data_IF_057132156116
#
_entry.id   IF_057132156116
#
_cell.length_a   1.000
_cell.length_b   1.000
_cell.length_c   1.000
_cell.angle_alpha   90.00
_cell.angle_beta   90.00
_cell.angle_gamma   90.00
#
_symmetry.space_group_name_H-M   'P 1'
#
loop_
_entity.id
_entity.type
_entity.pdbx_description
1 polymer ?
#
# COMPACT_ATOMS: atom_id res chain seq x y z
N UNK A 1 -52.13 37.23 -21.73
CA UNK A 1 -50.89 37.81 -23.12
C UNK A 1 -49.67 36.59 -23.10
N UNK A 2 -49.77 35.99 -24.32
CA UNK A 2 -49.61 36.05 -25.90
C UNK A 2 -48.41 37.08 -26.63
N UNK A 3 -48.09 36.27 -27.01
CA UNK A 3 -47.90 35.17 -28.00
C UNK A 3 -46.35 35.01 -28.94
N UNK A 4 -45.59 33.84 -28.94
CA UNK A 4 -46.15 32.61 -29.81
C UNK A 4 -45.04 32.92 -30.88
N UNK A 5 -44.59 31.73 -31.46
CA UNK A 5 -44.15 31.73 -32.90
C UNK A 5 -42.51 31.02 -33.03
N UNK A 6 -41.64 30.15 -33.41
CA UNK A 6 -41.89 28.87 -34.85
C UNK A 6 -40.71 28.79 -34.41
N UNK A 7 -39.95 27.51 -35.05
CA UNK A 7 -40.74 26.20 -35.60
C UNK A 7 -39.91 25.09 -35.93
N UNK A 8 -39.53 24.11 -35.70
CA UNK A 8 -40.49 23.26 -36.55
C UNK A 8 -39.84 21.20 -36.07
N UNK A 9 -40.92 20.28 -35.80
CA UNK A 9 -40.35 19.01 -35.80
C UNK A 9 -41.61 18.28 -35.89
N UNK A 10 -41.30 17.38 -37.29
CA UNK A 10 -41.79 15.94 -37.61
C UNK A 10 -41.10 14.50 -38.07
N UNK A 11 -40.78 13.24 -37.53
CA UNK A 11 -41.71 12.84 -36.61
C UNK A 11 -42.41 11.24 -37.08
N UNK A 12 -41.98 10.18 -37.46
CA UNK A 12 -42.28 8.79 -37.44
C UNK A 12 -43.39 8.18 -38.03
N UNK A 13 -43.53 7.02 -38.28
CA UNK A 13 -44.24 5.79 -38.79
C UNK A 13 -44.88 5.27 -40.13
N UNK A 14 -44.96 4.06 -40.61
CA UNK A 14 -45.16 2.86 -39.94
C UNK A 14 -45.75 1.34 -40.39
N UNK A 15 -45.28 0.56 -41.11
CA UNK A 15 -45.76 -0.70 -41.22
C UNK A 15 -46.62 -1.00 -42.20
N UNK A 16 -47.11 -2.46 -42.43
CA UNK A 16 -48.03 -3.58 -42.99
C UNK A 16 -47.97 -3.75 -45.19
N UNK A 17 -47.61 -5.25 -45.03
CA UNK A 17 -48.19 -6.44 -45.45
C UNK A 17 -48.34 -6.34 -47.29
N UNK A 18 -48.27 -7.10 -48.44
CA UNK A 18 -48.58 -7.76 -49.16
C UNK A 18 -48.92 -7.47 -50.36
N UNK A 19 -48.74 -7.77 -51.74
CA UNK A 19 -48.47 -9.10 -52.45
C UNK A 19 -48.70 -9.55 -53.52
N UNK A 20 -48.37 -10.67 -54.21
CA UNK A 20 -48.30 -11.20 -55.69
C UNK A 20 -48.30 -10.58 -56.75
N UNK A 21 -48.13 -11.39 -57.55
CA UNK A 21 -48.35 -11.38 -58.97
C UNK A 21 -47.05 -10.93 -60.26
N UNK A 22 -46.78 -11.57 -60.96
CA UNK A 22 -47.06 -12.91 -61.81
C UNK A 22 -46.18 -13.70 -62.97
N UNK A 23 -46.93 -14.81 -63.06
CA UNK A 23 -46.24 -14.80 -64.60
C UNK A 23 -45.20 -16.65 -64.80
N UNK A 24 -45.48 -17.61 -65.17
CA UNK A 24 -45.39 -18.17 -66.24
C UNK A 24 -44.13 -18.59 -66.84
N UNK A 25 -44.20 -19.96 -67.44
CA UNK A 25 -44.56 -20.56 -67.43
C UNK A 25 -43.78 -22.11 -67.78
N UNK A 26 -44.26 -23.40 -68.04
CA UNK A 26 -43.57 -24.97 -68.07
C UNK A 26 -42.72 -24.65 -69.26
N UNK A 27 -42.21 -26.11 -69.49
CA UNK A 27 -41.86 -27.32 -68.24
C UNK A 27 -41.30 -28.49 -68.90
N UNK A 28 -41.65 -29.60 -68.77
CA UNK A 28 -41.54 -30.69 -68.84
C UNK A 28 -39.57 -31.66 -69.59
N UNK A 29 -39.46 -32.63 -68.89
CA UNK A 29 -39.01 -34.10 -68.84
C UNK A 29 -37.29 -34.63 -69.05
N UNK A 30 -37.09 -35.23 -68.35
CA UNK A 30 -36.50 -36.52 -68.18
C UNK A 30 -35.17 -37.35 -67.73
N UNK A 31 -35.23 -38.60 -67.12
CA UNK A 31 -34.66 -39.43 -67.11
C UNK A 31 -32.89 -39.45 -66.40
N UNK A 32 -32.51 -40.65 -65.55
CA UNK A 32 -31.32 -40.95 -65.52
C UNK A 32 -30.73 -42.28 -65.84
N UNK A 33 -29.72 -42.54 -65.47
CA UNK A 33 -28.85 -42.64 -64.65
C UNK A 33 -26.97 -42.47 -65.63
N UNK A 34 -25.85 -43.46 -65.34
CA UNK A 34 -25.28 -43.94 -64.02
C UNK A 34 -23.45 -43.21 -63.57
N UNK A 35 -23.56 -43.95 -62.48
CA UNK A 35 -22.04 -44.36 -61.91
C UNK A 35 -20.84 -43.44 -62.61
N UNK A 36 -19.66 -43.64 -62.19
CA UNK A 36 -18.30 -43.85 -62.01
C UNK A 36 -17.49 -43.83 -60.41
N UNK A 37 -16.44 -44.62 -60.12
CA UNK A 37 -15.63 -45.46 -59.06
C UNK A 37 -15.09 -44.21 -58.45
N UNK A 38 -14.94 -43.77 -57.15
CA UNK A 38 -13.60 -43.50 -56.29
C UNK A 38 -12.69 -44.61 -55.93
N UNK A 39 -11.72 -44.24 -55.48
CA UNK A 39 -10.42 -45.17 -55.36
C UNK A 39 -10.58 -44.75 -53.66
N UNK A 40 -9.95 -45.60 -53.10
CA UNK A 40 -9.37 -45.68 -51.31
C UNK A 40 -8.28 -45.46 -51.30
N UNK A 41 -7.39 -44.41 -50.55
CA UNK A 41 -6.18 -44.46 -49.89
C UNK A 41 -6.01 -44.44 -48.52
N UNK A 42 -5.41 -45.29 -48.02
CA UNK A 42 -4.90 -44.88 -46.58
C UNK A 42 -4.38 -43.96 -45.83
N UNK A 43 -5.20 -43.05 -45.18
CA UNK A 43 -4.40 -42.12 -44.47
C UNK A 43 -4.44 -42.01 -43.11
N UNK A 44 -4.31 -42.76 -42.41
CA UNK A 44 -4.81 -43.35 -40.75
C UNK A 44 -3.59 -43.73 -40.57
N UNK A 45 -2.34 -42.57 -39.73
CA UNK A 45 -1.14 -42.65 -39.19
C UNK A 45 -0.92 -41.87 -38.46
N UNK A 46 -1.68 -40.69 -38.50
CA UNK A 46 -1.19 -39.79 -37.56
C UNK A 46 -2.42 -38.83 -36.48
N UNK A 47 -3.51 -39.79 -36.86
CA UNK A 47 -4.76 -39.44 -35.96
C UNK A 47 -4.48 -39.72 -34.35
N UNK A 48 -3.98 -40.45 -34.20
CA UNK A 48 -3.98 -42.01 -32.71
C UNK A 48 -2.85 -40.76 -31.58
N UNK A 49 -2.09 -39.93 -31.91
CA UNK A 49 -1.51 -39.07 -31.01
C UNK A 49 -1.73 -38.01 -30.45
N UNK A 50 -3.01 -37.18 -31.70
CA UNK A 50 -3.41 -36.02 -31.28
C UNK A 50 -4.36 -36.34 -29.86
N UNK A 51 -5.54 -37.34 -30.03
CA UNK A 51 -6.51 -37.48 -28.93
C UNK A 51 -5.97 -37.73 -27.33
N UNK A 52 -5.23 -38.47 -27.44
CA UNK A 52 -4.51 -38.62 -25.71
C UNK A 52 -3.72 -36.82 -25.19
N UNK A 53 -3.20 -36.24 -26.55
CA UNK A 53 -2.41 -34.82 -25.59
C UNK A 53 -3.70 -33.50 -25.80
N UNK A 54 -4.82 -33.76 -26.50
CA UNK A 54 -5.84 -32.97 -26.40
C UNK A 54 -6.68 -32.77 -25.18
N UNK A 55 -6.82 -34.72 -24.79
CA UNK A 55 -7.57 -35.01 -23.76
C UNK A 55 -6.66 -34.76 -22.27
N UNK A 56 -5.22 -34.46 -22.55
CA UNK A 56 -4.74 -33.99 -21.53
C UNK A 56 -4.67 -32.75 -20.85
N UNK A 57 -4.63 -31.87 -22.02
CA UNK A 57 -4.65 -30.34 -22.13
C UNK A 57 -6.05 -30.01 -21.86
N UNK A 58 -6.96 -30.85 -21.60
CA UNK A 58 -8.36 -30.20 -21.43
C UNK A 58 -8.84 -30.59 -19.87
N UNK A 59 -8.24 -31.94 -19.85
CA UNK A 59 -7.90 -32.26 -17.85
C UNK A 59 -7.28 -30.88 -17.36
N UNK A 60 -6.34 -30.28 -17.93
CA UNK A 60 -5.41 -29.52 -17.49
C UNK A 60 -6.28 -27.97 -16.93
N UNK A 61 -6.91 -27.65 -18.12
CA UNK A 61 -7.85 -26.81 -18.14
C UNK A 61 -9.33 -26.77 -17.57
N UNK A 62 -9.91 -28.35 -17.05
CA UNK A 62 -10.28 -27.93 -16.04
C UNK A 62 -9.74 -28.07 -14.42
N UNK A 63 -8.57 -28.14 -14.20
CA UNK A 63 -7.93 -27.84 -12.69
C UNK A 63 -7.59 -26.46 -12.40
N UNK A 64 -7.17 -25.69 -13.72
CA UNK A 64 -6.99 -24.43 -13.42
C UNK A 64 -8.48 -23.56 -13.09
N UNK A 65 -9.61 -24.21 -14.14
CA UNK A 65 -11.17 -23.74 -13.89
C UNK A 65 -11.73 -23.93 -12.37
N UNK A 66 -11.37 -24.88 -11.94
CA UNK A 66 -11.33 -25.23 -10.51
C UNK A 66 -10.41 -24.74 -9.25
N UNK A 67 -9.21 -24.91 -9.59
CA UNK A 67 -8.46 -23.48 -8.67
C UNK A 67 -8.96 -22.19 -8.87
N UNK A 68 -9.21 -21.35 -10.10
CA UNK A 68 -9.98 -20.08 -9.90
C UNK A 68 -11.51 -20.03 -9.27
N UNK A 69 -12.52 -20.75 -9.19
CA UNK A 69 -13.04 -21.07 -8.98
C UNK A 69 -12.88 -21.41 -6.89
N UNK A 70 -12.12 -22.03 -6.61
CA UNK A 70 -11.84 -22.30 -5.63
C UNK A 70 -11.15 -20.97 -4.40
N UNK A 71 -10.09 -20.57 -5.30
CA UNK A 71 -9.35 -19.08 -4.97
C UNK A 71 -10.62 -17.59 -4.92
N UNK A 72 -11.32 -17.83 -5.75
CA UNK A 72 -12.43 -17.07 -5.56
C UNK A 72 -13.04 -16.56 -4.39
N UNK A 73 -12.78 -17.61 -3.30
CA UNK A 73 -13.65 -17.74 -2.27
C UNK A 73 -12.47 -17.32 -1.09
N UNK A 74 -12.99 -17.04 0.05
CA UNK A 74 -12.67 -16.74 1.28
C UNK A 74 -11.92 -17.87 1.76
N UNK A 75 -10.56 -18.21 1.23
CA UNK A 75 -9.96 -20.31 2.04
C UNK A 75 -9.44 -19.78 3.73
N UNK A 76 -9.52 -18.94 4.20
CA UNK A 76 -8.42 -18.15 5.30
C UNK A 76 -7.65 -18.68 5.10
N UNK A 77 -6.92 -19.33 6.70
CA UNK A 77 -5.41 -18.97 6.88
C UNK A 77 -5.62 -20.80 7.93
N UNK A 78 -4.30 -21.32 8.02
CA UNK A 78 -3.80 -22.45 8.71
C UNK A 78 -3.14 -22.09 10.04
N UNK A 79 -3.06 -21.44 10.69
CA UNK A 79 -2.32 -20.42 12.10
C UNK A 79 -1.92 -19.50 11.15
N UNK A 80 -0.50 -18.54 10.87
CA UNK A 80 -0.40 -17.74 10.46
C UNK A 80 -0.43 -17.69 8.39
N UNK A 81 -0.41 -18.92 8.08
CA UNK A 81 -0.29 -18.93 6.65
C UNK A 81 -1.63 -18.96 5.72
N UNK A 82 -1.48 -17.57 4.79
CA UNK A 82 -2.48 -18.09 3.84
C UNK A 82 -2.91 -19.33 2.90
N UNK A 83 -3.86 -19.72 3.05
CA UNK A 83 -4.26 -21.04 2.48
C UNK A 83 -4.54 -20.63 0.94
N UNK A 84 -4.91 -19.62 0.23
CA UNK A 84 -4.96 -19.36 -0.92
C UNK A 84 -3.42 -19.40 -2.00
N UNK A 85 -2.88 -18.22 -1.05
CA UNK A 85 -1.33 -18.17 -1.45
C UNK A 85 -0.51 -19.10 -1.69
N UNK A 86 -0.85 -20.31 -0.81
CA UNK A 86 0.27 -21.54 -0.44
C UNK A 86 -0.46 -22.82 -1.72
N UNK A 87 -1.59 -22.70 -1.71
CA UNK A 87 -2.26 -23.29 -2.93
C UNK A 87 -2.03 -23.30 -3.93
N UNK A 88 -2.26 -21.84 -4.44
CA UNK A 88 -1.48 -21.19 -5.91
C UNK A 88 -0.56 -21.45 -5.83
N UNK A 89 0.29 -21.63 -4.78
CA UNK A 89 1.88 -21.58 -5.40
C UNK A 89 2.42 -23.20 -5.55
N UNK A 90 1.56 -24.08 -4.67
CA UNK A 90 1.52 -25.61 -4.79
C UNK A 90 1.40 -25.86 -6.52
N UNK A 91 0.53 -25.32 -6.77
CA UNK A 91 -0.31 -25.63 -8.31
C UNK A 91 0.48 -25.26 -9.42
N UNK A 92 0.95 -23.88 -9.05
CA UNK A 92 2.15 -23.31 -10.13
C UNK A 92 3.22 -24.26 -9.89
N UNK A 93 3.91 -24.76 -9.48
CA UNK A 93 4.67 -25.20 -9.17
C UNK A 93 4.39 -27.18 -9.51
N UNK A 94 3.61 -27.67 -9.66
CA UNK A 94 2.93 -28.81 -9.86
C UNK A 94 2.73 -28.62 -11.34
N UNK A 95 2.39 -27.73 -12.12
CA UNK A 95 2.05 -27.48 -13.26
C UNK A 95 3.23 -26.80 -14.29
N UNK A 96 4.38 -26.87 -13.32
CA UNK A 96 5.43 -26.43 -13.97
C UNK A 96 5.21 -25.11 -14.85
N UNK A 97 4.75 -24.06 -14.21
CA UNK A 97 3.58 -23.11 -15.38
C UNK A 97 5.12 -21.66 -15.19
N UNK A 98 5.97 -21.82 -14.32
CA UNK A 98 6.67 -20.35 -14.39
C UNK A 98 7.78 -20.84 -15.37
N UNK A 99 7.98 -22.21 -16.35
CA UNK A 99 9.13 -22.66 -17.06
C UNK A 99 8.28 -22.47 -18.12
N UNK A 100 6.59 -22.65 -18.25
CA UNK A 100 6.40 -22.54 -20.11
C UNK A 100 6.06 -20.57 -20.35
N UNK A 101 6.18 -20.45 -21.57
CA UNK A 101 6.52 -19.77 -22.59
C UNK A 101 5.28 -18.78 -22.86
N UNK A 102 4.09 -19.70 -22.63
CA UNK A 102 2.57 -19.03 -23.05
C UNK A 102 1.87 -20.24 -21.53
N UNK A 103 0.61 -19.12 -20.85
CA UNK A 103 -0.13 -19.48 -20.05
C UNK A 103 -1.14 -18.71 -19.38
N UNK A 104 -2.07 -18.68 -19.67
CA UNK A 104 -2.85 -17.95 -19.33
C UNK A 104 -3.39 -18.03 -17.54
N UNK A 105 -3.16 -18.97 -16.98
CA UNK A 105 -3.45 -19.40 -15.30
C UNK A 105 -3.04 -17.64 -14.53
N UNK A 106 -1.86 -17.45 -14.82
CA UNK A 106 -1.42 -16.37 -13.77
C UNK A 106 -2.40 -14.99 -14.21
N UNK A 107 -2.94 -14.82 -15.53
CA UNK A 107 -3.76 -13.41 -15.83
C UNK A 107 -5.23 -13.81 -14.99
N UNK A 108 -5.77 -14.68 -15.20
CA UNK A 108 -6.33 -15.39 -14.63
C UNK A 108 -6.64 -15.37 -12.85
N UNK A 109 -5.62 -15.56 -12.31
CA UNK A 109 -4.84 -15.63 -11.11
C UNK A 109 -5.54 -14.16 -10.38
N UNK A 110 -4.51 -13.10 -11.71
CA UNK A 110 -4.18 -11.67 -11.24
C UNK A 110 -5.84 -11.38 -11.67
N UNK A 111 -6.85 -11.61 -12.02
CA UNK A 111 -8.15 -11.47 -12.59
C UNK A 111 -8.78 -11.48 -11.48
N UNK A 112 -8.59 -12.36 -10.89
CA UNK A 112 -9.50 -13.46 -9.29
C UNK A 112 -9.15 -12.29 -8.18
N UNK A 113 -7.73 -12.19 -8.12
CA UNK A 113 -7.39 -10.96 -7.33
C UNK A 113 -7.92 -9.50 -7.79
N UNK A 114 -8.02 -9.11 -8.59
CA UNK A 114 -7.72 -7.42 -9.37
C UNK A 114 -9.76 -7.53 -8.84
N UNK A 115 -10.41 -8.48 -9.51
CA UNK A 115 -11.94 -8.26 -8.91
C UNK A 115 -12.72 -8.28 -7.93
N UNK A 116 -11.36 -8.79 -6.29
CA UNK A 116 -12.36 -9.00 -5.18
C UNK A 116 -11.20 -8.12 -4.36
N UNK A 117 -11.05 -7.17 -4.82
CA UNK A 117 -10.56 -6.22 -4.28
C UNK A 117 -11.11 -4.85 -5.02
N UNK A 118 -11.55 -4.99 -6.30
CA UNK A 118 -12.19 -3.79 -6.86
C UNK A 118 -13.07 -3.14 -6.42
N UNK A 119 -13.08 -1.49 -6.01
CA UNK A 119 -14.24 -0.33 -5.37
C UNK A 119 -14.03 -0.91 -3.75
N UNK A 120 -13.27 -2.27 -3.10
CA UNK A 120 -13.40 -2.48 -1.91
C UNK A 120 -13.30 -1.41 -0.56
N UNK A 121 -14.31 -0.70 0.03
CA UNK A 121 -13.34 -0.29 1.64
C UNK A 121 -13.78 -1.05 2.34
N UNK A 122 -14.21 -2.56 2.31
CA UNK A 122 -13.75 -3.74 3.57
C UNK A 122 -12.37 -3.79 3.32
N UNK A 123 -11.82 -3.29 4.84
CA UNK A 123 -10.16 -3.72 4.82
C UNK A 123 -10.47 -5.13 5.23
N UNK A 124 -11.23 -5.93 5.59
CA UNK A 124 -11.21 -7.25 5.92
C UNK A 124 -10.68 -7.76 4.71
N UNK A 125 -11.54 -7.72 3.51
CA UNK A 125 -10.74 -8.33 2.45
C UNK A 125 -9.73 -8.01 1.59
N UNK A 126 -9.38 -6.64 1.70
CA UNK A 126 -8.24 -6.05 1.73
C UNK A 126 -7.25 -6.82 2.65
N UNK A 127 -7.59 -6.69 3.89
CA UNK A 127 -6.11 -7.46 4.59
C UNK A 127 -5.80 -8.92 4.32
N UNK A 128 -6.79 -9.65 3.96
CA UNK A 128 -6.80 -11.30 3.50
C UNK A 128 -6.30 -11.49 2.24
N UNK A 129 -6.62 -10.41 1.39
CA UNK A 129 -5.56 -10.05 0.12
C UNK A 129 -4.38 -10.05 0.46
N UNK A 130 -4.00 -9.05 0.47
CA UNK A 130 -2.58 -8.26 1.34
C UNK A 130 -1.91 -9.63 1.86
N UNK A 131 -2.39 -10.49 2.61
CA UNK A 131 -1.46 -11.70 3.57
C UNK A 131 -1.19 -12.42 2.43
N UNK A 132 -2.41 -12.66 1.60
CA UNK A 132 -1.97 -14.06 0.92
C UNK A 132 -1.34 -13.20 -0.94
N UNK A 133 -1.20 -12.00 -1.06
CA UNK A 133 -0.54 -11.38 -2.35
C UNK A 133 1.36 -11.06 -1.60
N UNK A 134 1.22 -11.23 -0.78
CA UNK A 134 2.80 -10.78 -0.04
C UNK A 134 2.96 -12.27 -0.13
N UNK A 135 2.58 -13.27 0.47
CA UNK A 135 3.25 -14.34 0.54
C UNK A 135 3.54 -15.02 -0.68
N UNK A 136 2.81 -14.91 -1.80
CA UNK A 136 2.85 -15.74 -2.75
C UNK A 136 3.93 -15.25 -3.46
N UNK A 137 3.97 -13.53 -3.41
CA UNK A 137 5.11 -12.58 -3.81
C UNK A 137 6.74 -13.34 -3.08
N UNK A 138 6.50 -13.25 -1.70
CA UNK A 138 7.64 -14.00 -1.18
C UNK A 138 8.19 -15.13 -1.59
N UNK A 139 6.94 -16.16 -2.52
CA UNK A 139 7.22 -17.73 -2.48
C UNK A 139 7.72 -17.53 -4.34
N UNK A 140 7.29 -16.28 -4.55
CA UNK A 140 7.95 -16.42 -6.28
C UNK A 140 9.37 -15.89 -6.23
N UNK A 141 9.45 -14.85 -5.04
CA UNK A 141 10.97 -14.09 -4.68
C UNK A 141 11.99 -15.37 -4.51
N UNK A 142 11.42 -16.26 -3.79
CA UNK A 142 12.54 -17.18 -3.51
C UNK A 142 12.40 -18.58 -4.45
N UNK A 143 11.81 -18.73 -5.08
CA UNK A 143 11.38 -19.65 -6.32
C UNK A 143 12.30 -18.97 -7.77
N UNK A 144 12.29 -18.23 -8.24
CA UNK A 144 12.13 -17.40 -9.57
C UNK A 144 13.81 -16.90 -9.66
N UNK A 145 14.58 -17.74 -10.36
CA UNK A 145 15.75 -17.16 -10.57
C UNK A 145 15.92 -15.67 -11.69
N UNK A 146 15.97 -14.64 -11.52
CA UNK A 146 16.18 -13.87 -12.63
C UNK A 146 17.68 -14.39 -13.40
N UNK A 147 17.16 -14.93 -14.50
CA UNK A 147 17.75 -15.07 -15.93
C UNK A 147 18.82 -14.01 -15.70
N UNK A 148 19.85 -14.44 -16.43
CA UNK A 148 21.46 -13.05 -15.66
C UNK A 148 21.63 -11.89 -16.94
N UNK A 149 20.42 -11.33 -16.46
CA UNK A 149 20.52 -9.73 -16.80
C UNK A 149 21.59 -9.22 -16.80
N UNK A 150 22.98 -9.33 -16.72
CA UNK A 150 24.14 -8.35 -15.92
C UNK A 150 24.74 -8.09 -17.50
N UNK A 151 24.37 -6.72 -17.73
CA UNK A 151 24.45 -6.20 -18.79
C UNK A 151 23.27 -4.66 -19.07
N UNK A 152 21.88 -4.59 -18.61
CA UNK A 152 20.88 -3.95 -18.94
C UNK A 152 20.44 -3.15 -17.68
N UNK A 153 21.35 -2.57 -16.66
CA UNK A 153 20.33 -1.56 -15.80
C UNK A 153 19.57 -0.54 -16.31
N UNK A 154 18.56 -0.44 -16.44
CA UNK A 154 17.87 0.78 -16.49
C UNK A 154 18.59 2.24 -15.73
N UNK A 155 19.46 3.27 -15.91
CA UNK A 155 20.00 4.03 -15.08
C UNK A 155 19.25 5.51 -14.98
N UNK A 156 18.29 4.71 -14.00
CA UNK A 156 17.20 6.07 -13.61
C UNK A 156 18.44 6.88 -13.20
N UNK A 157 18.50 8.25 -13.66
CA UNK A 157 18.98 9.14 -13.30
C UNK A 157 18.61 9.79 -11.28
N UNK A 158 18.25 9.46 -10.98
CA UNK A 158 18.22 9.84 -9.33
C UNK A 158 19.04 11.90 -9.50
N UNK A 159 18.42 12.78 -9.55
CA UNK A 159 19.35 13.99 -9.46
C UNK A 159 19.42 14.38 -8.24
N UNK A 160 20.27 14.05 -7.52
CA UNK A 160 20.63 14.56 -6.59
C UNK A 160 21.91 15.28 -6.43
N UNK A 161 21.89 16.51 -5.94
CA UNK A 161 22.62 17.62 -6.22
C UNK A 161 23.98 17.49 -5.11
N UNK A 162 25.15 18.08 -5.20
CA UNK A 162 26.07 18.40 -4.41
C UNK A 162 26.59 17.42 -3.64
N UNK A 163 27.87 17.43 -4.20
CA UNK A 163 29.04 18.02 -3.06
C UNK A 163 30.12 18.10 -3.85
N UNK A 164 30.62 19.59 -4.36
CA UNK A 164 31.48 20.20 -5.11
C UNK A 164 32.71 20.69 -3.70
N UNK A 165 33.44 20.30 -3.59
CA UNK A 165 34.72 21.01 -2.76
C UNK A 165 35.96 20.04 -2.96
N UNK A 166 37.28 20.40 -2.58
CA UNK A 166 38.64 19.15 -2.89
C UNK A 166 39.75 19.66 -2.64
N UNK A 167 40.63 19.07 -3.26
CA UNK A 167 42.26 19.46 -2.75
C UNK A 167 42.81 20.10 -1.43
N UNK A 168 43.97 20.80 -1.35
CA UNK A 168 44.63 19.38 -1.43
C UNK A 168 45.63 18.83 0.19
N UNK A 169 45.70 17.61 0.16
CA UNK A 169 47.19 17.44 0.37
C UNK A 169 47.55 16.00 0.16
N UNK A 170 49.03 15.79 0.14
CA UNK A 170 49.62 14.47 -0.83
C UNK A 170 49.32 13.14 0.13
N UNK A 171 49.25 11.92 -0.56
CA UNK A 171 50.65 10.90 -0.35
C UNK A 171 50.68 9.67 0.90
N UNK A 172 49.76 8.67 0.72
CA UNK A 172 51.11 7.48 0.93
C UNK A 172 51.15 6.26 -0.08
N UNK A 173 51.82 5.78 -0.39
CA UNK A 173 51.42 4.39 -1.13
C UNK A 173 51.50 3.39 -0.43
N UNK A 174 51.18 2.15 -0.43
CA UNK A 174 51.10 0.94 0.36
C UNK A 174 50.15 -0.46 -0.16
N UNK A 175 50.33 -0.84 -0.84
CA UNK A 175 49.87 -2.10 -1.71
C UNK A 175 51.14 -3.85 -1.34
N UNK A 176 50.49 -4.48 -0.88
CA UNK A 176 50.71 -5.95 -1.28
C UNK A 176 50.06 -6.77 -1.33
N UNK A 177 50.07 -7.92 -2.47
CA UNK A 177 49.21 -8.75 -2.84
C UNK A 177 49.01 -9.74 -2.77
N UNK A 178 47.91 -10.76 -2.65
CA UNK A 178 47.72 -11.99 -2.57
C UNK A 178 47.25 -12.33 -1.41
N UNK A 179 45.56 -12.80 -1.62
CA UNK A 179 45.07 -14.26 -1.41
C UNK A 179 43.57 -14.65 -2.35
N UNK A 180 43.80 -15.19 -3.07
CA UNK A 180 42.77 -15.71 -4.40
C UNK A 180 41.96 -16.54 -3.81
N UNK A 181 40.74 -16.10 -2.97
CA UNK A 181 39.67 -16.47 -2.70
C UNK A 181 38.92 -17.11 -3.66
N UNK A 182 39.19 -18.75 -4.45
CA UNK A 182 38.61 -19.44 -4.67
C UNK A 182 36.69 -19.94 -4.97
N UNK A 183 36.34 -20.37 -5.99
CA UNK A 183 34.57 -20.58 -5.52
C UNK A 183 34.97 -22.00 -4.71
N UNK A 184 33.97 -22.22 -3.76
CA UNK A 184 33.47 -23.16 -2.94
C UNK A 184 32.56 -23.59 -3.62
N UNK A 185 31.92 -24.90 -3.97
CA UNK A 185 30.85 -25.92 -4.09
C UNK A 185 31.05 -26.76 -3.21
N UNK A 186 30.53 -26.96 -2.74
CA UNK A 186 30.89 -28.39 -2.06
C UNK A 186 30.14 -28.25 -0.65
N UNK A 187 29.08 -29.43 -0.26
CA UNK A 187 27.51 -29.66 0.67
C UNK A 187 27.66 -31.02 0.99
N UNK A 188 27.72 -30.89 2.16
CA UNK A 188 26.97 -32.18 2.67
C UNK A 188 26.04 -31.87 4.25
N UNK A 189 25.29 -33.18 4.47
CA UNK A 189 24.17 -32.90 5.53
C UNK A 189 23.69 -31.94 6.26
N UNK A 190 22.72 -32.71 6.36
CA UNK A 190 21.50 -31.34 7.22
C UNK A 190 20.29 -31.03 6.78
N UNK A 191 19.57 -31.01 6.82
CA UNK A 191 17.97 -31.20 6.13
C UNK A 191 17.28 -29.77 6.11
N UNK A 192 17.53 -29.28 5.37
CA UNK A 192 15.64 -28.09 4.88
C UNK A 192 16.12 -28.33 3.47
N UNK A 193 15.06 -28.52 2.95
CA UNK A 193 14.29 -28.31 1.63
C UNK A 193 15.19 -26.90 0.60
N UNK A 194 16.08 -26.73 0.25
CA UNK A 194 16.39 -25.45 -0.59
C UNK A 194 15.98 -25.58 -2.11
N UNK A 195 14.87 -24.80 -2.44
CA UNK A 195 14.03 -24.90 -3.07
C UNK A 195 14.93 -24.69 -4.72
N UNK A 196 14.38 -25.84 -5.35
CA UNK A 196 15.14 -25.54 -6.83
C UNK A 196 14.31 -24.54 -7.04
N UNK A 197 15.39 -23.74 -7.79
CA UNK A 197 15.60 -22.49 -7.79
C UNK A 197 14.97 -22.51 -9.35
N UNK A 198 14.27 -22.19 -10.09
CA UNK A 198 13.28 -22.55 -11.60
C UNK A 198 14.09 -21.06 -12.43
N UNK A 199 14.37 -21.69 -13.59
CA UNK A 199 14.51 -20.48 -14.33
C UNK A 199 13.32 -19.61 -14.81
N UNK A 200 12.99 -18.94 -14.70
CA UNK A 200 11.39 -18.06 -15.04
C UNK A 200 11.34 -17.76 -16.56
N UNK A 201 10.27 -18.02 -17.56
CA UNK A 201 10.08 -17.48 -18.46
C UNK A 201 9.19 -16.29 -18.16
N UNK A 202 9.00 -15.52 -19.59
CA UNK A 202 8.68 -14.04 -19.17
C UNK A 202 7.36 -13.74 -18.69
N UNK A 203 6.39 -14.80 -18.76
CA UNK A 203 4.94 -14.94 -17.82
C UNK A 203 5.11 -15.03 -16.55
N UNK A 204 5.42 -15.58 -16.13
CA UNK A 204 6.45 -15.52 -14.91
C UNK A 204 6.59 -14.67 -14.16
N UNK A 205 7.71 -13.86 -15.17
CA UNK A 205 8.42 -12.51 -14.62
C UNK A 205 7.37 -11.67 -14.36
N UNK A 206 6.06 -11.49 -15.38
CA UNK A 206 5.09 -10.27 -15.66
C UNK A 206 4.01 -10.66 -14.47
N UNK A 207 3.98 -12.18 -14.43
CA UNK A 207 2.86 -12.83 -13.34
C UNK A 207 3.68 -11.66 -11.81
N UNK A 208 4.74 -11.98 -11.60
CA UNK A 208 5.36 -11.65 -10.02
C UNK A 208 5.41 -10.06 -10.11
N UNK A 209 5.64 -9.16 -11.92
CA UNK A 209 5.34 -7.63 -11.03
C UNK A 209 4.13 -7.10 -11.47
N UNK A 210 2.99 -7.73 -11.61
CA UNK A 210 1.65 -7.71 -11.08
C UNK A 210 1.34 -7.62 -9.92
N UNK A 211 2.06 -9.63 -9.41
CA UNK A 211 1.34 -9.21 -7.76
C UNK A 211 2.25 -8.35 -7.20
N UNK A 212 3.51 -8.00 -7.30
CA UNK A 212 3.96 -6.46 -6.41
C UNK A 212 3.60 -5.63 -6.53
N UNK A 213 2.41 -4.99 -8.07
CA UNK A 213 1.73 -3.81 -7.91
C UNK A 213 0.41 -3.68 -7.59
N UNK A 214 -0.13 -5.51 -7.10
CA UNK A 214 -1.15 -5.80 -6.20
C UNK A 214 -1.17 -5.23 -5.03
N UNK A 215 0.56 -5.96 -4.32
CA UNK A 215 0.80 -5.77 -3.00
C UNK A 215 0.88 -4.13 -2.46
N UNK A 216 1.12 -3.27 -3.16
CA UNK A 216 1.18 -2.13 -3.56
C UNK A 216 0.26 -1.60 -3.45
N UNK A 217 -0.89 -2.32 -4.02
CA UNK A 217 -1.89 -1.06 -4.42
C UNK A 217 -3.06 -1.59 -2.99
N UNK A 218 -3.07 -2.93 -2.58
CA UNK A 218 -3.64 -3.09 -1.58
C UNK A 218 -3.30 -2.36 -0.33
N UNK A 219 -1.90 -2.33 -0.20
CA UNK A 219 -0.97 -1.65 1.12
C UNK A 219 -1.86 -0.28 0.79
N UNK A 220 -2.14 0.41 -0.78
CA UNK A 220 -2.55 2.15 -0.44
C UNK A 220 -3.59 2.07 -0.05
N UNK A 221 -4.61 1.17 -0.31
CA UNK A 221 -6.01 1.00 -0.51
C UNK A 221 -6.51 1.25 0.85
N UNK A 222 -5.40 0.05 2.02
CA UNK A 222 -5.83 0.14 3.47
C UNK A 222 -5.28 1.59 4.41
N UNK A 223 -4.17 1.60 3.66
CA UNK A 223 -3.55 3.39 4.25
C UNK A 223 -4.72 4.34 3.85
N UNK A 224 -5.29 4.46 2.83
CA UNK A 224 -5.92 5.96 2.51
C UNK A 224 -7.62 5.58 2.85
N UNK A 225 -7.62 4.10 2.87
CA UNK A 225 -9.08 4.12 3.55
C UNK A 225 -8.88 4.63 5.10
N UNK A 226 -7.44 4.40 6.04
CA UNK A 226 -7.32 4.64 6.98
C UNK A 226 -7.14 6.12 7.62
N UNK A 227 -6.49 7.03 6.67
CA UNK A 227 -6.55 8.37 6.35
C UNK A 227 -8.12 8.65 6.22
N UNK A 228 -8.95 8.07 5.90
CA UNK A 228 -10.28 8.74 5.26
C UNK A 228 -10.92 8.84 6.31
N UNK A 229 -10.74 7.94 7.13
CA UNK A 229 -11.05 7.00 8.27
C UNK A 229 -11.39 8.08 9.52
N UNK A 230 -9.96 8.79 9.74
CA UNK A 230 -9.62 9.76 11.38
C UNK A 230 -9.41 11.03 10.62
N UNK A 231 -9.48 11.34 9.28
CA UNK A 231 -9.29 12.35 8.76
C UNK A 231 -10.44 14.11 9.17
N UNK A 232 -12.11 13.22 8.96
CA UNK A 232 -13.15 14.29 10.22
C UNK A 232 -12.70 14.34 11.89
N UNK A 233 -12.22 13.62 12.49
CA UNK A 233 -12.04 13.31 13.95
C UNK A 233 -10.85 14.38 13.93
N UNK A 234 -9.86 13.96 12.94
CA UNK A 234 -8.45 14.58 13.43
C UNK A 234 -8.96 16.62 13.15
N UNK A 235 -9.54 16.61 11.91
CA UNK A 235 -10.17 17.68 11.87
C UNK A 235 -11.12 18.45 12.93
N UNK A 236 -11.62 17.89 13.11
CA UNK A 236 -12.26 18.60 14.88
C UNK A 236 -11.20 18.90 15.70
N UNK A 237 -10.10 18.04 15.99
CA UNK A 237 -8.87 18.31 16.71
C UNK A 237 -8.14 19.47 16.47
N UNK A 238 -8.12 19.60 15.40
CA UNK A 238 -7.55 20.98 14.40
C UNK A 238 -8.46 22.32 14.81
N UNK A 239 -10.14 21.88 14.78
CA UNK A 239 -10.71 22.89 15.52
C UNK A 239 -10.85 23.24 16.73
N UNK A 240 -10.79 22.30 17.72
CA UNK A 240 -10.98 22.26 19.19
C UNK A 240 -10.37 24.08 19.29
N UNK A 241 -9.49 24.84 19.33
CA UNK A 241 -9.57 26.24 20.06
C UNK A 241 -10.48 27.11 19.61
N UNK A 242 -11.27 27.03 18.47
CA UNK A 242 -12.13 27.80 18.16
C UNK A 242 -13.54 27.70 18.56
N UNK A 243 -13.67 26.52 19.08
CA UNK A 243 -14.78 26.37 19.91
C UNK A 243 -14.78 26.93 21.41
N UNK A 244 -13.62 26.80 22.04
CA UNK A 244 -12.89 26.79 23.24
C UNK A 244 -13.11 28.40 23.32
N UNK A 245 -12.72 28.99 22.09
CA UNK A 245 -12.53 30.86 22.64
C UNK A 245 -13.93 31.28 22.07
N UNK A 246 -14.68 30.78 21.13
CA UNK A 246 -16.14 31.38 21.39
C UNK A 246 -17.12 30.84 22.60
N UNK A 247 -16.40 29.79 23.44
CA UNK A 247 -17.18 29.71 24.82
C UNK A 247 -17.02 30.72 25.43
N UNK A 248 -15.52 31.19 25.73
CA UNK A 248 -14.66 32.19 26.50
C UNK A 248 -15.56 33.39 26.43
N UNK A 249 -15.62 33.68 24.98
CA UNK A 249 -16.62 34.96 24.59
C UNK A 249 -17.94 35.78 25.15
N UNK A 250 -18.91 34.56 25.44
CA UNK A 250 -19.83 34.31 26.46
C UNK A 250 -19.24 34.11 27.37
N UNK A 251 -19.11 35.06 28.46
CA UNK A 251 -18.44 35.07 29.98
C UNK A 251 -19.34 34.57 30.79
N UNK A 252 -19.07 32.97 31.25
CA UNK A 252 -20.11 32.44 32.02
C UNK A 252 -19.39 31.13 32.66
N UNK A 253 -19.46 31.89 34.30
CA UNK A 253 -18.71 31.19 35.40
C UNK A 253 -18.79 30.28 35.84
N UNK A 254 -18.46 29.02 34.95
CA UNK A 254 -18.26 27.52 35.63
C UNK A 254 -17.48 26.18 35.97
N UNK A 255 -16.66 26.59 36.53
CA UNK A 255 -16.25 25.56 36.91
C UNK A 255 -16.15 24.04 36.83
N UNK A 256 -17.30 23.20 36.49
CA UNK A 256 -17.81 22.10 36.77
C UNK A 256 -17.75 21.75 35.31
N UNK A 257 -17.88 23.11 34.10
CA UNK A 257 -18.46 22.81 32.94
C UNK A 257 -16.82 22.70 32.15
N UNK A 258 -16.21 23.00 32.46
CA UNK A 258 -14.53 22.77 32.19
C UNK A 258 -14.62 21.59 31.68
N UNK A 259 -14.47 20.55 32.68
CA UNK A 259 -14.28 19.23 33.14
C UNK A 259 -15.27 18.24 31.73
N UNK A 260 -16.36 18.66 31.50
CA UNK A 260 -17.17 17.64 30.73
C UNK A 260 -17.06 18.43 29.38
N UNK A 261 -16.09 19.59 29.36
CA UNK A 261 -16.03 20.17 27.95
C UNK A 261 -14.70 19.85 27.48
N UNK A 262 -13.62 19.51 28.42
CA UNK A 262 -12.63 18.88 27.89
C UNK A 262 -12.27 17.50 27.91
N UNK A 263 -13.82 17.01 28.46
CA UNK A 263 -14.13 15.30 28.04
C UNK A 263 -14.43 14.90 26.73
N UNK A 264 -15.02 16.48 26.67
CA UNK A 264 -15.60 16.21 24.93
C UNK A 264 -14.84 16.23 24.01
N UNK A 265 -13.42 17.24 24.44
CA UNK A 265 -12.86 17.36 23.58
C UNK A 265 -11.89 16.32 23.46
N UNK A 266 -11.36 15.44 24.31
CA UNK A 266 -10.18 14.40 24.28
C UNK A 266 -11.03 13.28 23.50
N UNK A 267 -11.73 13.44 24.20
CA UNK A 267 -12.62 12.26 22.14
C UNK A 267 -12.88 12.05 21.62
N UNK A 268 -12.37 12.92 20.56
CA UNK A 268 -11.88 13.21 19.64
C UNK A 268 -11.00 12.33 18.99
N UNK A 269 -9.44 12.91 19.98
CA UNK A 269 -8.42 11.80 20.01
C UNK A 269 -8.97 10.42 20.15
N UNK A 270 -9.10 9.88 21.50
CA UNK A 270 -10.01 8.82 21.78
C UNK A 270 -10.63 7.95 20.17
N UNK A 271 -11.11 8.81 19.66
CA UNK A 271 -12.12 8.60 18.27
C UNK A 271 -10.68 7.82 17.26
N UNK A 272 -9.75 8.57 17.76
CA UNK A 272 -8.82 8.73 16.58
C UNK A 272 -7.64 6.97 17.28
N UNK A 273 -7.67 6.99 17.92
CA UNK A 273 -6.99 5.62 18.54
C UNK A 273 -7.62 4.40 18.73
N UNK A 274 -9.13 4.66 18.49
CA UNK A 274 -9.97 3.31 18.54
C UNK A 274 -9.84 3.17 16.92
N UNK A 275 -9.73 4.03 15.61
CA UNK A 275 -9.84 3.42 14.53
C UNK A 275 -8.60 3.05 14.48
N UNK A 276 -7.14 3.78 14.99
CA UNK A 276 -6.00 2.57 15.08
C UNK A 276 -5.86 1.58 15.84
N UNK A 277 -6.25 0.89 16.66
CA UNK A 277 -7.16 0.09 17.41
C UNK A 277 -7.50 -1.44 16.49
N UNK A 278 -9.00 -0.35 15.99
CA UNK A 278 -9.65 -1.52 14.61
C UNK A 278 -8.86 -2.06 13.81
N UNK A 279 -8.09 -1.21 13.10
CA UNK A 279 -7.82 -1.81 11.57
C UNK A 279 -6.10 -2.69 12.42
N UNK A 280 -5.65 -2.19 13.30
CA UNK A 280 -4.49 -2.86 13.77
C UNK A 280 -4.99 -4.48 14.15
N UNK A 281 -6.35 -4.52 14.68
CA UNK A 281 -6.97 -5.95 14.66
C UNK A 281 -7.11 -6.23 13.44
N UNK A 282 -7.95 -5.94 12.54
CA UNK A 282 -8.09 -6.42 11.13
C UNK A 282 -7.47 -7.28 10.42
N UNK A 283 -5.60 -6.67 10.71
CA UNK A 283 -4.61 -6.74 10.21
C UNK A 283 -3.73 -7.81 10.62
N UNK A 284 -4.32 -7.97 12.13
CA UNK A 284 -3.96 -9.09 12.91
C UNK A 284 -4.75 -10.32 12.40
N UNK A 285 -5.87 -9.99 12.81
CA UNK A 285 -6.53 -11.47 12.73
C UNK A 285 -6.94 -11.80 11.01
N UNK A 286 -6.01 -11.10 10.37
CA UNK A 286 -6.20 -11.56 8.82
C UNK A 286 -4.47 -11.88 8.30
N UNK A 287 -3.38 -12.12 9.37
CA UNK A 287 -2.48 -12.23 9.65
C UNK A 287 -1.55 -11.72 8.50
N UNK A 288 -1.74 -10.40 8.37
CA UNK A 288 -0.50 -9.08 7.36
C UNK A 288 0.64 -9.09 7.80
N UNK A 289 1.51 -9.14 7.52
CA UNK A 289 3.34 -9.17 7.52
C UNK A 289 3.77 -8.75 8.48
N UNK A 290 3.84 -8.42 9.90
CA UNK A 290 4.14 -6.82 10.76
C UNK A 290 5.01 -5.93 10.30
N UNK A 291 5.97 -6.32 9.46
CA UNK A 291 6.53 -5.00 8.60
C UNK A 291 5.49 -4.43 7.81
N UNK A 292 4.77 -5.15 6.96
CA UNK A 292 3.47 -4.17 6.30
C UNK A 292 2.82 -3.31 7.10
N UNK A 293 2.08 -4.18 8.34
CA UNK A 293 1.67 -3.21 9.43
C UNK A 293 2.48 -1.95 9.86
N UNK A 294 3.77 -2.28 10.40
CA UNK A 294 4.60 -1.16 10.62
C UNK A 294 3.99 0.25 9.49
N UNK A 295 4.61 -0.14 8.42
CA UNK A 295 4.82 1.04 7.22
C UNK A 295 3.31 1.55 7.24
N UNK A 296 2.44 1.01 7.43
CA UNK A 296 0.82 1.42 7.53
C UNK A 296 0.85 2.85 8.10
N UNK A 297 1.26 2.24 9.45
CA UNK A 297 1.41 2.61 10.80
C UNK A 297 2.40 4.19 10.90
N UNK A 298 3.58 4.05 10.38
CA UNK A 298 4.32 4.95 9.72
C UNK A 298 3.97 6.49 9.47
N UNK A 299 2.93 5.90 7.84
CA UNK A 299 2.72 6.71 6.46
C UNK A 299 1.49 7.60 8.04
N UNK A 300 0.94 6.89 8.56
CA UNK A 300 -0.58 7.21 9.19
C UNK A 300 -0.24 8.61 10.70
N UNK A 301 0.88 8.34 10.77
CA UNK A 301 1.37 8.92 11.82
C UNK A 301 2.20 10.16 11.52
N UNK A 302 2.79 9.73 10.20
CA UNK A 302 3.26 11.02 9.33
C UNK A 302 2.34 12.10 8.61
N UNK A 303 0.84 11.28 7.97
CA UNK A 303 0.01 12.03 8.05
C UNK A 303 -0.79 12.88 9.49
N UNK A 304 -0.30 12.57 10.35
CA UNK A 304 -0.98 13.03 11.76
C UNK A 304 -0.38 14.42 11.84
N UNK A 305 1.45 14.20 12.01
CA UNK A 305 2.07 15.18 11.79
C UNK A 305 1.65 15.93 10.98
N UNK A 306 1.95 16.11 9.95
CA UNK A 306 1.76 16.73 8.46
C UNK A 306 0.19 17.76 9.25
N UNK A 307 -0.78 17.18 8.73
CA UNK A 307 -2.03 17.81 8.99
C UNK A 307 -1.99 18.73 10.44
N UNK A 308 -1.62 18.23 11.77
CA UNK A 308 -1.18 19.19 12.73
C UNK A 308 -0.51 20.49 12.83
N UNK A 309 0.38 19.89 12.27
CA UNK A 309 2.03 20.67 12.45
C UNK A 309 1.44 22.06 10.66
N UNK A 310 1.20 21.44 10.10
CA UNK A 310 0.59 22.46 9.11
C UNK A 310 -0.49 23.45 9.35
N UNK A 311 -1.21 23.15 9.94
CA UNK A 311 -1.98 23.27 10.89
C UNK A 311 -1.72 24.82 11.68
N UNK A 312 -0.80 24.32 12.81
CA UNK A 312 -0.59 25.59 13.56
C UNK A 312 0.37 26.42 12.81
N UNK A 313 1.25 25.74 11.70
CA UNK A 313 2.17 27.15 11.03
C UNK A 313 1.22 28.09 10.00
N UNK A 314 -0.21 27.92 9.85
CA UNK A 314 -1.03 28.18 9.14
C UNK A 314 -2.36 29.01 10.16
N UNK A 315 -2.59 28.80 11.31
CA UNK A 315 -3.56 29.67 11.80
C UNK A 315 -3.10 29.73 13.32
N UNK A 316 -3.30 31.13 13.85
CA UNK A 316 -2.74 31.93 15.23
C UNK A 316 -3.31 31.34 16.60
N UNK A 317 -4.70 30.65 16.06
CA UNK A 317 -5.36 29.96 17.30
C UNK A 317 -5.27 28.83 17.71
N UNK A 318 -4.54 28.36 16.82
CA UNK A 318 -3.76 26.72 17.28
C UNK A 318 -2.56 26.93 18.01
N UNK A 319 -1.75 28.06 17.99
CA UNK A 319 -0.42 28.90 18.63
C UNK A 319 -0.95 29.49 20.13
N UNK A 320 -1.69 28.45 21.09
CA UNK A 320 -2.36 29.06 22.40
C UNK A 320 -1.32 28.15 23.12
N UNK A 321 -0.97 28.24 24.64
CA UNK A 321 -1.10 27.61 25.70
C UNK A 321 -2.10 26.49 26.22
N UNK A 322 -3.43 26.85 25.58
CA UNK A 322 -4.57 25.80 25.76
C UNK A 322 -4.84 24.64 25.03
N UNK A 323 -4.03 25.48 24.15
CA UNK A 323 -4.20 24.58 22.87
C UNK A 323 -3.02 23.51 22.90
N UNK A 324 -1.98 24.06 23.22
CA UNK A 324 -0.53 23.07 23.75
C UNK A 324 -1.20 22.14 24.84
N UNK A 325 -1.87 22.24 26.34
CA UNK A 325 -2.08 21.57 26.51
C UNK A 325 -3.29 20.48 25.98
N UNK A 326 -3.96 20.52 25.42
CA UNK A 326 -5.29 19.99 24.74
C UNK A 326 -4.25 18.94 23.38
N UNK A 327 -3.21 19.62 22.56
CA UNK A 327 -2.52 18.48 21.53
C UNK A 327 -1.68 17.66 22.25
N UNK A 328 -1.06 17.96 23.54
CA UNK A 328 -0.20 17.63 24.37
C UNK A 328 -0.73 16.35 25.20
N UNK A 329 -2.35 16.51 25.67
CA UNK A 329 -3.09 15.06 25.46
C UNK A 329 -2.79 14.16 24.45
N UNK A 330 -3.76 14.30 23.50
CA UNK A 330 -3.77 14.11 22.49
C UNK A 330 -3.02 13.59 22.00
N UNK A 331 -1.61 13.63 22.18
CA UNK A 331 -0.38 13.14 21.72
C UNK A 331 -0.04 11.99 22.54
N UNK A 332 -0.11 11.92 23.76
CA UNK A 332 -0.60 10.69 24.83
C UNK A 332 -0.98 9.86 24.53
N UNK A 333 -2.44 10.37 24.45
CA UNK A 333 -2.84 9.22 23.73
C UNK A 333 -2.78 7.94 22.45
N UNK A 334 -1.90 9.07 21.48
CA UNK A 334 -1.16 8.21 20.35
C UNK A 334 -0.27 7.71 21.40
N UNK A 335 1.12 8.15 21.97
CA UNK A 335 1.97 7.08 22.52
C UNK A 335 1.65 5.98 23.51
N UNK A 336 0.48 6.23 24.11
CA UNK A 336 -0.16 4.76 24.77
C UNK A 336 -0.40 3.97 23.81
N UNK A 337 -0.98 4.04 22.55
CA UNK A 337 -1.43 3.23 21.40
C UNK A 337 -0.17 2.66 20.88
N UNK A 338 1.24 3.42 20.60
CA UNK A 338 2.31 2.69 20.06
C UNK A 338 3.04 1.93 21.37
N UNK A 339 2.22 1.92 22.56
CA UNK A 339 3.17 0.96 23.36
C UNK A 339 2.13 -0.01 23.53
N UNK A 340 0.73 0.00 23.16
CA UNK A 340 -0.05 -1.17 23.05
C UNK A 340 0.13 -1.65 21.87
N UNK A 341 0.60 -1.41 21.06
CA UNK A 341 0.94 -2.19 19.51
C UNK A 341 2.46 -2.74 19.52
N UNK A 342 3.19 -2.32 20.60
CA UNK A 342 4.14 -2.84 20.65
C UNK A 342 5.49 -2.07 19.19
N UNK A 343 6.33 -2.70 19.97
CA UNK A 343 8.02 -2.47 18.55
C UNK A 343 7.11 -3.31 16.94
N UNK A 344 6.72 -4.54 17.41
CA UNK A 344 6.07 -5.66 16.44
C UNK A 344 5.27 -4.39 15.15
N UNK A 345 3.86 -3.88 15.96
CA UNK A 345 3.45 -3.30 15.14
C UNK A 345 3.43 -1.86 14.66
N UNK A 346 3.96 -0.82 15.57
CA UNK A 346 4.30 0.46 15.63
C UNK A 346 5.65 0.89 15.07
N UNK A 347 6.76 0.71 15.39
CA UNK A 347 7.89 0.28 14.84
C UNK A 347 8.28 1.87 15.51
N UNK A 348 8.86 2.73 14.61
CA UNK A 348 9.04 3.95 14.63
C UNK A 348 8.03 5.26 14.45
N UNK A 349 6.81 4.05 14.13
CA UNK A 349 5.24 5.47 14.10
C UNK A 349 5.61 6.52 14.80
N UNK A 350 6.03 6.69 15.84
CA UNK A 350 6.07 7.76 17.05
C UNK A 350 7.06 8.68 16.76
N UNK A 351 8.25 8.76 16.05
CA UNK A 351 8.95 9.45 15.64
C UNK A 351 8.77 10.51 14.30
N UNK A 352 7.85 9.87 13.77
CA UNK A 352 6.89 10.38 12.16
C UNK A 352 6.42 11.71 13.28
N UNK A 353 6.03 11.86 14.50
CA UNK A 353 5.31 13.20 15.59
C UNK A 353 6.01 13.58 15.60
N UNK A 354 7.45 13.68 15.09
CA UNK A 354 8.46 14.83 16.28
C UNK A 354 8.33 15.99 15.49
N UNK A 355 7.76 16.64 14.46
CA UNK A 355 7.55 17.69 14.07
C UNK A 355 6.42 18.62 15.58
N UNK A 356 5.38 17.86 15.22
CA UNK A 356 4.06 18.34 15.97
C UNK A 356 4.68 18.01 17.59
N UNK A 357 5.31 17.06 17.85
CA UNK A 357 5.90 16.67 19.18
C UNK A 357 6.80 17.82 20.01
N UNK A 358 7.93 18.26 18.97
CA UNK A 358 8.91 19.73 19.40
C UNK A 358 8.27 21.15 19.46
N UNK A 359 7.13 21.43 18.42
CA UNK A 359 6.41 22.61 18.35
C UNK A 359 5.59 22.91 19.55
N UNK A 360 4.60 21.60 19.65
CA UNK A 360 3.26 21.87 21.07
C UNK A 360 4.33 21.41 22.29
N UNK A 361 5.76 20.81 22.49
CA UNK A 361 6.51 21.17 23.68
C UNK A 361 6.84 22.57 24.17
N UNK A 362 7.59 23.04 23.19
CA UNK A 362 8.19 24.67 22.91
C UNK A 362 6.72 25.38 23.25
N UNK A 363 5.56 25.39 22.65
CA UNK A 363 3.97 25.87 23.02
C UNK A 363 3.97 25.99 24.66
N UNK A 364 4.11 24.89 25.34
CA UNK A 364 3.53 24.81 26.66
C UNK A 364 4.72 25.25 27.63
N UNK A 365 5.86 25.60 27.33
CA UNK A 365 7.04 26.36 28.19
C UNK A 365 6.46 27.91 28.80
N UNK A 366 6.42 27.78 30.02
CA UNK A 366 5.88 29.17 30.75
C UNK A 366 7.11 30.32 30.18
N UNK A 367 8.32 29.78 30.41
CA UNK A 367 9.28 30.87 30.66
C UNK A 367 9.81 31.47 28.95
N UNK A 368 9.53 31.38 28.14
CA UNK A 368 9.62 31.34 26.99
C UNK A 368 10.67 32.72 26.62
N UNK A 369 10.12 34.07 26.94
CA UNK A 369 10.88 34.59 27.25
C UNK A 369 12.57 35.23 27.69
N UNK A 370 12.79 34.04 28.49
CA UNK A 370 14.09 34.04 29.25
C UNK A 370 14.90 32.95 28.22
N UNK A 371 14.16 31.99 26.96
CA UNK A 371 14.82 31.16 25.85
C UNK A 371 15.70 31.81 25.06
N UNK A 372 17.02 31.23 24.69
CA UNK A 372 17.83 31.88 23.69
C UNK A 372 17.56 31.27 22.42
N UNK A 373 17.65 31.84 21.22
CA UNK A 373 17.50 31.31 20.05
C UNK A 373 18.37 30.00 19.87
N UNK A 374 19.63 29.92 20.38
CA UNK A 374 20.29 28.49 20.59
C UNK A 374 19.68 27.24 21.25
N UNK A 375 19.18 27.51 22.54
CA UNK A 375 18.54 26.81 23.29
C UNK A 375 17.28 26.20 22.76
N UNK A 376 16.55 27.25 21.73
CA UNK A 376 15.26 27.09 20.70
C UNK A 376 15.21 26.40 19.64
N UNK A 377 16.46 26.26 18.73
CA UNK A 377 17.09 25.80 17.90
C UNK A 377 17.75 24.30 17.96
N UNK A 378 18.38 24.28 19.05
CA UNK A 378 19.68 23.00 18.81
C UNK A 378 19.14 22.15 20.24
N UNK A 379 18.33 22.43 21.44
CA UNK A 379 17.53 21.73 22.12
C UNK A 379 16.45 21.12 22.67
N UNK A 380 15.83 22.10 22.22
CA UNK A 380 14.28 22.26 22.33
C UNK A 380 13.58 21.62 20.78
N UNK A 381 14.05 22.25 19.63
CA UNK A 381 13.30 21.68 18.67
C UNK A 381 14.53 21.71 17.07
N UNK A 382 15.37 20.75 17.24
CA UNK A 382 15.94 20.86 16.28
C UNK A 382 15.55 19.99 14.76
N UNK A 383 14.20 19.90 14.95
CA UNK A 383 13.62 19.07 13.44
C UNK A 383 13.07 20.58 12.89
N UNK A 384 12.76 21.38 13.66
CA UNK A 384 12.12 22.69 13.17
C UNK A 384 13.16 23.86 12.23
N UNK A 385 12.58 24.30 11.19
CA UNK A 385 13.44 25.48 10.03
C UNK A 385 13.03 26.67 11.09
N UNK A 386 14.30 27.42 11.01
CA UNK A 386 14.17 28.96 11.83
C UNK A 386 12.80 29.57 10.98
N UNK A 387 12.22 29.35 10.07
CA UNK A 387 11.15 29.80 9.52
C UNK A 387 9.98 29.57 10.18
N UNK A 388 10.14 28.20 10.50
CA UNK A 388 8.81 27.54 11.35
C UNK A 388 8.74 28.26 12.81
N UNK A 389 10.00 28.26 13.28
CA UNK A 389 10.16 28.77 14.57
C UNK A 389 9.92 30.02 14.23
N UNK A 390 10.33 30.91 13.85
CA UNK A 390 9.41 32.36 13.82
C UNK A 390 7.99 32.39 13.49
N UNK A 391 7.42 31.64 12.62
CA UNK A 391 5.95 31.32 12.55
C UNK A 391 5.32 31.41 13.81
N UNK A 392 5.72 29.98 14.34
CA UNK A 392 5.42 29.73 15.66
C UNK A 392 4.93 30.77 16.68
N UNK A 393 6.28 31.03 16.62
CA UNK A 393 6.66 32.31 17.37
C UNK A 393 6.08 33.31 17.79
N UNK A 394 5.64 33.96 16.52
CA UNK A 394 5.11 35.40 16.34
C UNK A 394 3.58 35.31 16.02
N UNK A 395 3.10 33.87 15.78
CA UNK A 395 1.48 33.25 16.28
C UNK A 395 1.01 33.32 17.47
N UNK A 396 2.03 32.96 18.51
CA UNK A 396 1.41 32.51 19.80
C UNK A 396 1.06 33.57 20.48
N UNK A 397 -0.24 33.18 21.59
CA UNK A 397 -0.20 33.97 22.44
C UNK A 397 -1.01 33.23 23.73
N UNK A 398 -0.90 33.63 25.02
CA UNK A 398 -0.94 33.01 25.85
C UNK A 398 -2.19 33.40 26.15
N UNK A 399 -3.12 32.24 26.36
CA UNK A 399 -4.94 32.18 26.60
C UNK A 399 -5.11 32.00 28.00
N UNK A 400 -4.64 32.14 29.26
CA UNK A 400 -4.35 30.71 30.22
C UNK A 400 -3.74 31.51 31.27
N UNK A 401 -2.27 32.19 31.01
CA UNK A 401 -1.72 32.68 32.37
C UNK A 401 -0.70 34.13 32.29
N UNK A 402 -0.95 34.43 30.61
CA UNK A 402 -0.65 35.61 30.36
C UNK A 402 0.79 35.62 29.82
N UNK A 403 1.33 34.80 30.14
CA UNK A 403 2.98 34.67 29.91
C UNK A 403 3.08 34.88 28.21
N UNK A 404 4.33 35.87 28.13
CA UNK A 404 4.70 36.59 26.47
C UNK A 404 5.27 35.24 25.67
N UNK A 405 5.40 35.73 24.47
CA UNK A 405 6.47 34.49 23.58
C UNK A 405 7.84 34.57 24.11
N UNK A 406 8.76 34.30 23.19
CA UNK A 406 10.28 34.81 23.32
C UNK A 406 10.68 36.19 23.01
N UNK A 407 11.47 36.58 23.00
CA UNK A 407 11.97 38.20 23.37
C UNK A 407 12.14 38.60 22.27
N UNK A 408 11.71 39.81 21.52
CA UNK A 408 12.24 40.93 20.27
C UNK A 408 13.49 40.15 19.78
N UNK A 409 14.68 39.92 20.62
CA UNK A 409 16.12 39.66 20.26
C UNK A 409 15.77 38.49 19.31
N UNK A 410 15.04 37.77 19.87
CA UNK A 410 15.20 36.09 19.43
C UNK A 410 14.28 35.93 17.92
N UNK A 411 13.34 36.71 17.97
CA UNK A 411 12.43 37.17 16.54
C UNK A 411 13.01 38.31 15.91
N UNK A 412 14.15 38.94 15.83
CA UNK A 412 15.11 39.70 15.19
C UNK A 412 16.26 38.93 14.19
N UNK A 413 16.70 38.28 15.37
CA UNK A 413 17.84 37.17 14.74
C UNK A 413 17.37 35.88 14.11
N UNK A 414 16.01 35.74 13.97
CA UNK A 414 15.17 34.44 13.47
C UNK A 414 15.00 35.59 12.11
N UNK A 415 14.84 36.50 11.86
CA UNK A 415 14.43 37.28 10.65
C UNK A 415 15.79 37.45 9.67
N UNK A 416 16.84 37.79 10.80
CA UNK A 416 18.12 37.88 10.05
C UNK A 416 18.67 36.90 9.44
N UNK A 417 18.50 35.40 10.38
CA UNK A 417 19.10 33.90 9.55
C UNK A 417 18.20 33.76 8.50
N UNK A 418 16.60 33.85 8.39
CA UNK A 418 15.75 33.56 6.90
C UNK A 418 15.93 34.53 6.39
N UNK A 419 16.63 35.78 6.09
CA UNK A 419 16.97 36.93 5.64
C UNK A 419 18.50 36.01 4.97
N UNK A 420 19.16 35.67 5.32
CA UNK A 420 20.56 35.53 5.06
C UNK A 420 20.27 33.82 4.04
N UNK A 421 19.44 32.92 4.56
CA UNK A 421 19.10 30.97 4.06
C UNK A 421 18.36 31.81 2.87
N UNK A 422 17.58 33.03 2.58
CA UNK A 422 16.68 32.99 1.40
C UNK A 422 17.84 33.02 0.05
N UNK A 423 18.75 33.30 0.66
CA UNK A 423 19.48 33.21 -0.70
C UNK A 423 20.03 32.16 -1.35
N UNK A 424 20.36 31.27 -0.61
CA UNK A 424 20.28 29.48 -0.78
C UNK A 424 19.52 29.15 -0.82
N UNK A 425 18.99 29.16 -2.66
CA UNK A 425 17.47 28.26 -2.89
C UNK A 425 17.24 26.97 -3.02
N UNK A 426 17.70 25.96 -2.00
CA UNK A 426 17.48 25.39 -1.79
C UNK A 426 16.24 24.60 -1.05
N UNK A 427 15.06 24.68 -1.37
CA UNK A 427 13.48 24.75 -0.77
C UNK A 427 13.04 26.06 0.22
N UNK A 428 12.47 26.80 0.02
CA UNK A 428 11.70 28.30 0.11
C UNK A 428 9.96 27.27 1.05
N UNK A 429 10.13 25.74 0.89
CA UNK A 429 8.42 25.15 1.81
C UNK A 429 9.31 25.13 3.09
N UNK A 430 8.03 25.65 4.25
CA UNK A 430 7.94 25.95 5.35
C UNK A 430 6.97 24.67 5.90
N UNK A 431 5.84 24.15 5.41
CA UNK A 431 5.01 23.51 4.91
C UNK A 431 5.80 21.90 4.78
N UNK A 432 5.17 21.12 5.87
CA UNK A 432 5.23 19.53 5.55
C UNK A 432 4.64 18.60 4.43
N UNK A 433 5.33 18.03 3.45
CA UNK A 433 4.23 17.18 2.59
C UNK A 433 4.08 15.59 2.83
N UNK A 434 2.75 15.39 2.42
CA UNK A 434 2.44 13.81 3.00
C UNK A 434 3.06 12.94 1.97
N UNK A 435 4.09 12.30 1.92
CA UNK A 435 3.96 11.59 1.28
C UNK A 435 3.67 9.84 1.05
N UNK A 436 3.02 10.03 0.40
CA UNK A 436 1.67 9.16 0.01
C UNK A 436 2.76 7.58 -0.99
N UNK A 437 3.78 7.66 -1.05
CA UNK A 437 4.49 6.97 -1.96
C UNK A 437 4.38 5.37 -1.28
N UNK A 438 5.11 4.18 -1.83
CA UNK A 438 5.22 2.88 -1.46
C UNK A 438 6.05 3.09 -0.49
N UNK A 439 6.37 2.72 1.17
CA UNK A 439 7.70 3.11 2.07
C UNK A 439 8.68 1.46 2.63
N UNK A 440 8.09 0.78 0.81
CA UNK A 440 8.97 -0.66 0.81
C UNK A 440 9.53 -1.14 -0.56
N UNK A 441 10.65 -1.97 -0.37
CA UNK A 441 10.63 -3.03 -1.57
C UNK A 441 10.50 -4.31 -1.72
N UNK A 442 10.27 -5.01 -2.83
CA UNK A 442 10.02 -6.65 -2.47
C UNK A 442 11.16 -7.19 -1.84
N UNK A 443 12.46 -6.41 -1.77
CA UNK A 443 13.33 -7.08 -0.90
C UNK A 443 13.32 -7.05 0.34
N UNK A 444 12.91 -6.24 1.28
CA UNK A 444 12.48 -5.57 2.12
C UNK A 444 11.43 -6.71 2.70
N UNK A 445 10.26 -6.83 2.15
CA UNK A 445 9.35 -8.09 2.48
C UNK A 445 10.00 -9.46 2.55
N UNK A 446 11.30 -9.60 1.39
CA UNK A 446 11.58 -10.66 1.53
C UNK A 446 12.89 -11.14 2.99
N UNK A 447 13.22 -9.68 3.00
CA UNK A 447 14.04 -10.07 4.23
C UNK A 447 13.20 -10.24 5.97
N UNK A 448 11.98 -10.00 5.55
CA UNK A 448 11.42 -8.95 6.92
C UNK A 448 10.43 -10.34 7.06
N UNK A 449 10.22 -11.35 6.06
CA UNK A 449 8.65 -12.48 6.25
C UNK A 449 9.78 -13.54 6.59
N UNK A 450 9.55 -14.77 7.23
CA UNK A 450 9.72 -15.87 8.00
C UNK A 450 10.01 -16.68 6.47
N UNK A 451 10.80 -18.05 7.18
CA UNK A 451 10.50 -19.15 6.55
C UNK A 451 9.33 -19.96 6.43
N UNK A 452 8.58 -19.75 5.15
CA UNK A 452 7.02 -20.31 5.28
C UNK A 452 6.96 -21.78 5.09
N UNK A 453 7.00 -22.85 5.73
CA UNK A 453 6.40 -24.18 5.65
C UNK A 453 4.79 -24.13 4.91
N UNK A 454 4.92 -24.98 3.77
CA UNK A 454 3.69 -25.12 3.10
C UNK A 454 3.30 -26.36 3.02
N UNK A 455 3.88 -27.25 3.71
CA UNK A 455 3.84 -28.91 3.55
C UNK A 455 2.79 -28.77 4.31
N UNK A 456 1.97 -28.54 5.29
CA UNK A 456 0.75 -28.88 6.44
C UNK A 456 -0.15 -28.38 5.77
N UNK A 457 -0.66 -27.25 4.72
CA UNK A 457 -1.72 -26.83 4.12
C UNK A 457 -2.46 -27.90 3.09
N UNK A 458 -3.74 -27.95 4.31
CA UNK A 458 -4.78 -29.35 3.64
C UNK A 458 -5.31 -28.47 2.57
N UNK A 459 -6.14 -29.56 1.63
CA UNK A 459 -6.63 -28.56 -0.03
C UNK A 459 -8.42 -28.37 0.74
N UNK A 460 -8.90 -27.03 0.51
CA UNK A 460 -10.08 -27.15 0.44
C UNK A 460 -11.15 -28.23 0.14
N UNK A 461 -12.75 -28.41 0.69
CA UNK A 461 -13.46 -29.55 0.23
C UNK A 461 -13.57 -29.28 -1.54
N UNK A 462 -13.68 -28.11 -2.23
CA UNK A 462 -13.72 -27.85 -4.00
C UNK A 462 -12.75 -28.51 -4.93
N UNK A 463 -11.61 -28.79 -4.32
CA UNK A 463 -10.65 -29.69 -4.69
C UNK A 463 -9.59 -30.76 -3.91
N UNK A 464 -10.16 -31.14 -3.15
CA UNK A 464 -9.99 -32.07 -1.79
C UNK A 464 -10.44 -33.42 -2.28
N UNK A 465 -11.23 -33.49 -3.07
CA UNK A 465 -11.73 -34.77 -4.28
C UNK A 465 -11.57 -35.23 -5.68
N UNK A 466 -10.74 -34.14 -6.10
CA UNK A 466 -10.53 -33.83 -7.31
C UNK A 466 -8.93 -34.95 -7.40
N UNK A 467 -8.36 -35.84 -8.47
CA UNK A 467 -7.74 -36.70 -8.71
C UNK A 467 -6.37 -35.83 -9.20
N UNK A 468 -6.50 -34.72 -9.86
CA UNK A 468 -5.51 -33.18 -10.13
C UNK A 468 -5.28 -32.53 -9.01
N UNK A 469 -5.73 -32.48 -8.22
CA UNK A 469 -5.17 -31.83 -6.81
C UNK A 469 -4.77 -32.84 -5.63
N UNK A 470 -4.37 -34.03 -6.46
CA UNK A 470 -4.16 -35.16 -4.87
C UNK A 470 -2.46 -34.84 -4.22
N UNK A 471 -1.90 -34.03 -5.38
CA UNK A 471 -0.17 -33.27 -4.57
C UNK A 471 -0.70 -32.68 -3.36
N UNK A 472 -1.59 -31.85 -3.38
CA UNK A 472 -2.10 -30.73 -2.28
C UNK A 472 -1.97 -31.51 -0.97
N UNK A 473 -2.50 -33.05 -1.10
CA UNK A 473 -2.40 -33.75 0.28
C UNK A 473 -1.10 -33.47 1.30
N UNK A 474 -1.23 -33.59 2.76
CA UNK A 474 0.18 -34.16 3.37
C UNK A 474 0.34 -35.55 3.13
N UNK A 475 1.78 -35.70 2.93
CA UNK A 475 2.31 -37.16 2.67
C UNK A 475 2.19 -37.44 4.05
N UNK A 476 1.68 -38.80 4.68
CA UNK A 476 1.75 -39.72 5.23
C UNK A 476 2.99 -40.54 5.78
N UNK A 477 3.85 -40.18 6.41
CA UNK A 477 4.94 -40.81 6.94
C UNK A 477 4.66 -41.62 7.89
#
# INVERSE_FOLDING_TARGET
MTANNKFLSVRSKSSIQRSSDSGHIAGTDAKTPPETNSVITPRESSEVEEKPQKSLNEKQQENQDLLIRCIAQHLGFTGSRPIAACIIYKCLLQWRSFEVERTSVFDRIIQTIGHAIETQENNDILAYWLSNASTLLLLLQRTLKASGAAGMAPQRRRSSSATLFGRMTQSFRGAPQGVNMSLINGGLIGGADTMRQVEAKYPALLFKQQLTAYVEKIYGMIRDNLKKEISPLLGLCIQAPRTSRASLVKGSSRSNANSAAQQALIAHWQGIVKSLGNFLSTLKVNHVPPFLVRKVFTQIFSFINVQLFNSLLLRRECCSFSNGEYVKAGLAELEHWCYKATDEYAGSAWDELKHIRQAIGFLVIHQKPKKTLDEISHDLCPVLSIQQLYRISTMYWDDKYGTHSVSSDVISNMRVLMTEDSNNAVSNSFLLDDDSSIPFSVDDISKSMEQIDISDVEPPPLIRENAGFMFLLPRVE
#
